data_IF_609647546924
#
_entry.id   IF_609647546924
#
_cell.length_a   1.000
_cell.length_b   1.000
_cell.length_c   1.000
_cell.angle_alpha   90.00
_cell.angle_beta   90.00
_cell.angle_gamma   90.00
#
_symmetry.space_group_name_H-M   'P 1'
#
loop_
_entity.id
_entity.type
_entity.pdbx_description
1 polymer ?
#
# COMPACT_ATOMS: atom_id res chain seq x y z
N UNK A 1 -5.30 -18.29 5.69
CA UNK A 1 -5.62 -16.83 6.81
C UNK A 1 -4.67 -16.63 7.48
N UNK A 2 -3.79 -17.74 7.77
CA UNK A 2 -2.67 -17.85 9.09
C UNK A 2 -1.63 -17.64 7.59
N UNK A 3 -1.26 -17.25 6.88
CA UNK A 3 -0.31 -17.27 5.97
C UNK A 3 1.26 -16.58 6.44
N UNK A 4 2.61 -16.76 6.30
CA UNK A 4 3.32 -16.01 6.88
C UNK A 4 3.17 -14.26 5.52
N UNK A 5 2.29 -14.59 4.55
CA UNK A 5 2.32 -12.87 4.36
C UNK A 5 1.32 -12.65 4.87
N UNK A 6 0.73 -12.99 5.69
CA UNK A 6 -0.41 -12.46 6.33
C UNK A 6 0.38 -11.30 7.65
N UNK A 7 1.40 -12.64 8.47
CA UNK A 7 1.83 -12.28 9.27
C UNK A 7 2.60 -10.89 8.76
N UNK A 8 3.47 -10.98 7.65
CA UNK A 8 4.87 -9.97 6.98
C UNK A 8 3.65 -8.99 7.03
N UNK A 9 2.66 -8.77 6.02
CA UNK A 9 1.38 -7.68 6.05
C UNK A 9 1.26 -7.37 8.05
N UNK A 10 1.16 -7.78 8.19
CA UNK A 10 0.17 -7.16 9.80
C UNK A 10 1.75 -6.39 10.30
N UNK A 11 2.90 -7.38 10.11
CA UNK A 11 4.04 -6.69 11.75
C UNK A 11 4.26 -5.19 10.61
N UNK A 12 4.78 -5.54 9.22
CA UNK A 12 4.79 -4.06 8.48
C UNK A 12 3.89 -2.80 8.98
N UNK A 13 2.57 -3.29 8.91
CA UNK A 13 2.00 -2.57 9.42
C UNK A 13 1.65 -1.97 11.13
N UNK A 14 1.65 -2.81 11.87
CA UNK A 14 2.55 -3.20 13.05
C UNK A 14 3.43 -1.70 13.36
N UNK A 15 4.79 -2.10 12.92
CA UNK A 15 6.01 -1.38 12.84
C UNK A 15 5.32 0.45 12.56
N UNK A 16 5.06 0.70 11.52
CA UNK A 16 4.09 1.62 10.79
C UNK A 16 3.51 2.65 11.66
N UNK A 17 2.62 1.95 12.36
CA UNK A 17 1.95 2.76 13.43
C UNK A 17 2.88 2.66 14.63
N UNK A 18 3.04 1.87 15.39
CA UNK A 18 4.26 2.12 16.27
C UNK A 18 5.02 3.30 15.94
N UNK A 19 5.72 3.12 14.82
CA UNK A 19 6.55 4.82 14.40
C UNK A 19 5.87 5.79 14.43
N UNK A 20 4.67 6.15 14.05
CA UNK A 20 3.66 7.27 13.59
C UNK A 20 3.04 7.60 14.81
N UNK A 21 3.09 6.42 15.85
CA UNK A 21 1.77 6.85 17.17
C UNK A 21 3.14 7.51 18.08
N UNK A 22 4.20 6.76 18.15
CA UNK A 22 5.87 7.24 18.89
C UNK A 22 6.03 8.64 18.57
N UNK A 23 6.44 9.04 16.99
CA UNK A 23 6.21 10.08 16.72
C UNK A 23 5.54 11.35 17.31
N UNK A 24 3.91 11.31 16.85
CA UNK A 24 3.16 12.03 17.54
C UNK A 24 2.89 12.75 18.60
N UNK A 25 3.15 11.53 19.79
CA UNK A 25 3.85 11.61 20.79
C UNK A 25 4.75 12.48 21.69
N UNK A 26 5.92 12.16 20.96
CA UNK A 26 7.06 12.91 20.78
C UNK A 26 7.13 14.23 20.28
N UNK A 27 6.32 14.85 19.15
CA UNK A 27 6.19 16.17 19.05
C UNK A 27 5.19 16.69 19.53
N UNK A 28 4.16 16.25 20.20
CA UNK A 28 3.53 16.89 20.91
C UNK A 28 3.89 17.39 22.76
N UNK A 29 4.96 16.23 22.96
CA UNK A 29 5.29 16.38 24.30
C UNK A 29 6.87 16.54 24.62
N UNK A 30 7.71 16.38 23.41
CA UNK A 30 9.23 16.89 24.01
C UNK A 30 9.42 17.48 23.61
N UNK A 31 10.23 18.50 24.63
CA UNK A 31 10.74 19.40 24.30
C UNK A 31 12.05 19.42 23.91
N UNK A 32 12.86 17.91 24.61
CA UNK A 32 14.09 17.55 24.18
C UNK A 32 14.14 16.13 24.17
N UNK A 33 14.65 15.19 23.86
CA UNK A 33 14.88 13.81 24.19
C UNK A 33 15.11 13.40 25.13
N UNK A 34 15.87 14.25 25.65
CA UNK A 34 16.29 13.52 27.00
C UNK A 34 15.17 13.74 28.59
N UNK A 35 14.61 14.90 27.93
CA UNK A 35 13.32 15.05 28.89
C UNK A 35 11.66 14.55 28.79
N UNK A 36 11.87 13.27 28.11
CA UNK A 36 10.81 13.07 27.48
C UNK A 36 10.17 11.89 28.85
N UNK A 37 8.74 11.70 28.48
CA UNK A 37 8.30 10.63 29.66
C UNK A 37 8.39 9.11 28.56
N UNK A 38 9.32 8.49 28.41
CA UNK A 38 9.80 7.32 27.58
C UNK A 38 8.27 6.44 28.45
N UNK A 39 7.76 6.11 29.11
CA UNK A 39 7.09 5.13 29.78
C UNK A 39 5.52 5.73 29.15
N UNK A 40 5.23 6.95 28.98
CA UNK A 40 3.68 7.58 28.55
C UNK A 40 4.11 7.40 27.32
N UNK A 41 5.38 8.07 26.76
CA UNK A 41 5.33 7.66 25.26
C UNK A 41 5.12 6.35 24.15
N UNK A 42 6.16 5.40 24.94
CA UNK A 42 6.14 3.92 24.32
C UNK A 42 4.96 3.36 25.00
N UNK A 43 4.33 3.61 26.04
CA UNK A 43 2.87 2.90 26.17
C UNK A 43 1.48 3.57 25.19
N UNK A 44 1.95 4.92 25.16
CA UNK A 44 0.50 5.34 24.04
C UNK A 44 1.50 4.53 22.39
N UNK A 45 2.18 4.46 21.96
CA UNK A 45 2.74 3.92 20.68
C UNK A 45 2.32 2.18 21.12
N UNK A 46 2.70 2.03 21.83
CA UNK A 46 2.27 0.25 21.89
C UNK A 46 0.81 -0.10 22.15
N UNK A 47 -0.03 0.57 22.76
CA UNK A 47 -1.04 0.56 22.40
C UNK A 47 -1.57 0.50 20.72
N UNK A 48 -1.66 2.13 20.45
CA UNK A 48 -1.69 1.87 19.03
C UNK A 48 -1.50 0.72 18.46
N UNK A 49 0.04 0.23 18.34
CA UNK A 49 0.79 -0.83 17.62
C UNK A 49 -0.51 -2.07 17.82
N UNK A 50 -0.94 -2.33 19.59
CA UNK A 50 -2.22 -3.33 19.44
C UNK A 50 -2.97 -3.31 18.88
N UNK A 51 -3.84 -2.20 19.01
CA UNK A 51 -5.49 -2.13 18.33
C UNK A 51 -4.81 -2.33 16.84
N UNK A 52 -3.48 -1.79 16.16
CA UNK A 52 -3.59 -1.97 14.67
C UNK A 52 -3.16 -3.81 14.38
N UNK A 53 -2.69 -4.51 15.17
CA UNK A 53 -2.51 -6.09 15.11
C UNK A 53 -4.22 -6.62 15.44
N UNK A 54 -4.90 -6.44 16.74
CA UNK A 54 -6.34 -6.62 16.61
C UNK A 54 -7.00 -6.41 15.39
N UNK A 55 -6.69 -5.16 15.00
CA UNK A 55 -7.96 -4.61 13.42
C UNK A 55 -7.25 -5.80 12.67
N UNK A 56 -6.20 -5.95 12.34
CA UNK A 56 -5.56 -7.00 11.34
C UNK A 56 -6.05 -8.21 11.73
N UNK A 57 -6.25 -8.80 12.58
CA UNK A 57 -7.08 -10.15 13.25
C UNK A 57 -8.33 -10.07 12.85
N UNK A 58 -9.30 -9.07 13.45
CA UNK A 58 -10.46 -8.79 12.93
C UNK A 58 -11.21 -9.05 12.03
N UNK A 59 -10.26 -7.96 10.70
CA UNK A 59 -10.55 -8.09 9.76
C UNK A 59 -9.84 -8.73 8.69
N UNK A 60 -9.43 -10.07 9.33
CA UNK A 60 -8.59 -11.26 8.20
C UNK A 60 -9.55 -11.74 7.58
N UNK A 61 -10.87 -12.15 7.97
CA UNK A 61 -11.74 -12.01 7.18
C UNK A 61 -12.65 -11.96 5.99
N UNK A 62 -12.13 -10.42 6.37
CA UNK A 62 -13.17 -9.58 5.22
C UNK A 62 -12.48 -9.07 3.96
N UNK A 63 -11.75 -9.79 3.50
CA UNK A 63 -10.65 -9.26 2.32
C UNK A 63 -11.12 -11.10 1.15
N UNK A 64 -11.87 -10.96 0.16
CA UNK A 64 -12.13 -11.69 -0.92
C UNK A 64 -10.38 -11.69 -1.90
N UNK A 65 -10.36 -13.03 -2.13
CA UNK A 65 -9.02 -12.78 -3.31
C UNK A 65 -8.78 -12.14 -4.51
N UNK A 66 -8.54 -10.63 -3.70
CA UNK A 66 -8.15 -9.41 -5.23
C UNK A 66 -7.00 -8.79 -4.58
N UNK A 67 -6.05 -8.02 -5.70
CA UNK A 67 -5.25 -7.54 -5.25
C UNK A 67 -5.23 -6.15 -4.17
N UNK A 68 -4.47 -6.35 -3.15
CA UNK A 68 -4.63 -5.24 -2.12
C UNK A 68 -4.37 -3.91 -2.36
N UNK A 69 -5.05 -3.06 -1.62
CA UNK A 69 -5.30 -1.80 -1.84
C UNK A 69 -3.54 -0.83 -2.22
N UNK A 70 -2.68 -2.05 -2.36
CA UNK A 70 -1.35 -1.39 -2.31
C UNK A 70 -0.47 -2.41 -3.81
N UNK A 71 -1.39 -3.17 -4.73
CA UNK A 71 -0.82 -3.99 -5.31
C UNK A 71 -1.47 -3.68 -6.96
N UNK A 72 -0.21 -3.11 -7.98
CA UNK A 72 -1.37 -3.11 -8.97
C UNK A 72 -1.85 -4.41 -9.39
N UNK A 73 -3.15 -4.01 -10.29
CA UNK A 73 -3.99 -5.33 -11.07
C UNK A 73 -2.89 -6.36 -11.71
N UNK A 74 -2.62 -7.40 -11.01
CA UNK A 74 -2.12 -8.03 -12.49
C UNK A 74 -2.48 -7.84 -13.44
N UNK A 75 -1.92 -8.17 -15.01
CA UNK A 75 -2.76 -7.69 -15.98
C UNK A 75 -3.60 -9.29 -16.63
N UNK A 76 -4.51 -9.07 -16.86
CA UNK A 76 -5.19 -10.07 -17.50
C UNK A 76 -4.69 -10.22 -18.80
N UNK A 77 -4.33 -11.34 -18.74
CA UNK A 77 -3.62 -11.64 -20.42
C UNK A 77 -4.88 -11.92 -21.41
N UNK A 78 -6.12 -11.78 -21.57
CA UNK A 78 -7.08 -11.82 -21.81
C UNK A 78 -7.66 -10.43 -21.78
N UNK A 79 -7.32 -9.15 -21.36
CA UNK A 79 -7.96 -8.30 -21.51
C UNK A 79 -7.99 -7.49 -22.27
N UNK A 80 -8.80 -6.67 -23.27
CA UNK A 80 -8.38 -6.03 -24.90
C UNK A 80 -7.83 -4.75 -24.26
N UNK A 81 -6.26 -5.10 -24.73
CA UNK A 81 -5.85 -3.78 -24.27
C UNK A 81 -6.33 -2.64 -25.19
N UNK A 82 -6.37 -1.49 -24.19
CA UNK A 82 -6.80 -0.49 -24.75
C UNK A 82 -6.21 -0.43 -26.16
N UNK A 83 -6.63 -0.16 -27.55
CA UNK A 83 -6.13 0.15 -28.88
C UNK A 83 -5.11 1.67 -28.37
N UNK A 84 -3.96 1.55 -28.20
CA UNK A 84 -3.46 3.11 -28.96
C UNK A 84 -3.81 3.04 -29.63
N UNK A 85 -4.84 4.32 -30.65
CA UNK A 85 -5.68 4.39 -32.11
C UNK A 85 -4.00 5.19 -32.83
N UNK A 86 -3.77 4.46 -33.75
CA UNK A 86 -2.40 4.33 -34.03
C UNK A 86 -2.63 5.58 -35.08
N UNK A 87 -1.88 6.46 -35.18
CA UNK A 87 -1.99 7.88 -35.39
C UNK A 87 -1.79 7.64 -36.93
N UNK A 88 -3.21 7.82 -37.95
CA UNK A 88 -3.44 7.73 -38.94
C UNK A 88 -2.19 8.54 -40.04
N UNK A 89 -1.66 7.09 -40.36
CA UNK A 89 -0.60 7.11 -41.29
C UNK A 89 -0.81 8.01 -42.56
N UNK A 90 -0.37 9.80 -42.72
CA UNK A 90 -1.05 9.94 -44.09
C UNK A 90 -0.72 8.69 -45.44
N UNK A 91 -2.02 8.60 -46.19
CA UNK A 91 -1.91 8.06 -47.61
C UNK A 91 -0.78 8.40 -48.53
N UNK A 92 0.68 8.15 -48.74
CA UNK A 92 1.52 8.50 -49.67
C UNK A 92 1.26 7.39 -50.83
N UNK A 93 0.18 7.41 -51.13
CA UNK A 93 -0.01 6.39 -52.74
C UNK A 93 0.91 7.42 -53.86
N UNK A 94 1.89 6.68 -54.33
CA UNK A 94 2.40 7.34 -56.07
C UNK A 94 1.39 6.01 -56.86
N UNK A 95 0.57 6.90 -57.69
CA UNK A 95 0.22 6.25 -58.60
C UNK A 95 1.00 5.24 -59.79
N UNK A 96 0.66 4.31 -59.35
CA UNK A 96 1.34 2.89 -60.36
C UNK A 96 1.04 3.40 -61.62
N UNK A 97 2.11 3.11 -62.50
CA UNK A 97 2.28 2.95 -63.93
C UNK A 97 1.82 1.87 -64.42
N UNK A 98 0.88 1.11 -65.06
CA UNK A 98 0.90 0.08 -65.93
C UNK A 98 -0.31 0.33 -66.93
N UNK A 99 -0.02 0.81 -68.65
CA UNK A 99 0.13 -0.05 -69.28
C UNK A 99 -1.37 -0.55 -70.29
#
# INVERSE_FOLDING_TARGET
MWSIGFWKATAERAIRTFAQALAAVLVAGATNLLDVDWAAALGTAGLATLLAVLTAVGTARIGPHGPGILEAPTPDPGAPRPQATKPTQPTTDPPATRT
#
